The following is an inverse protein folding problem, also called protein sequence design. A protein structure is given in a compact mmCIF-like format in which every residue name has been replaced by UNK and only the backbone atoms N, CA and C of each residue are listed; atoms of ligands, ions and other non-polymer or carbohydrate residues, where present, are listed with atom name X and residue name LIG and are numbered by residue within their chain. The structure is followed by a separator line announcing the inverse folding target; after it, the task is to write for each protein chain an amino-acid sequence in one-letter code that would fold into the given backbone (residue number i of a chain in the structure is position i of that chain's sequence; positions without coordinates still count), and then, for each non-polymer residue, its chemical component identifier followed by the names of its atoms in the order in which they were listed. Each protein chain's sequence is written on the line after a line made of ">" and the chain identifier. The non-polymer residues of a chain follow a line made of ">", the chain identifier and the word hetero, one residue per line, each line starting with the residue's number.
data_IF_469212437086
#
_entry.id   IF_469212437086
#
_cell.length_a   1.000
_cell.length_b   1.000
_cell.length_c   1.000
_cell.angle_alpha   90.00
_cell.angle_beta   90.00
_cell.angle_gamma   90.00
#
_symmetry.space_group_name_H-M   'P 1'
#
loop_
_entity.id
_entity.type
_entity.pdbx_description
1 polymer ?
#
# COMPACT_ATOMS: atom_id res chain seq x y z
N UNK A 1 -16.04 17.73 7.84
CA UNK A 1 -15.49 16.50 8.28
C UNK A 1 -14.33 16.26 8.67
N UNK A 2 -13.53 16.84 9.72
CA UNK A 2 -12.59 16.94 10.39
C UNK A 2 -11.49 15.73 10.42
N UNK A 3 -10.36 15.46 9.79
CA UNK A 3 -9.63 14.09 10.14
C UNK A 3 -9.05 14.05 11.24
N UNK A 4 -9.85 13.76 12.66
CA UNK A 4 -9.43 13.70 13.89
C UNK A 4 -8.32 12.78 14.20
N UNK A 5 -8.51 11.73 13.83
CA UNK A 5 -7.79 10.36 13.81
C UNK A 5 -5.96 10.63 13.73
N UNK A 6 -5.18 10.49 14.48
CA UNK A 6 -3.50 10.34 14.29
C UNK A 6 -3.09 9.40 13.64
N UNK A 7 -2.73 9.31 12.32
CA UNK A 7 -2.01 7.92 11.30
C UNK A 7 0.21 8.19 12.03
N UNK A 8 0.17 7.07 12.43
CA UNK A 8 1.64 6.53 12.92
C UNK A 8 2.21 5.85 11.86
N UNK A 9 3.01 5.70 10.96
CA UNK A 9 3.68 5.38 10.04
C UNK A 9 4.70 4.31 11.03
N UNK A 10 4.09 2.92 10.98
CA UNK A 10 4.49 2.07 11.84
C UNK A 10 4.99 0.76 11.26
N UNK A 11 6.81 -0.01 10.55
CA UNK A 11 6.45 -0.94 9.53
C UNK A 11 6.61 -1.83 10.64
N UNK A 12 6.02 -2.55 10.92
CA UNK A 12 5.58 -3.82 11.86
C UNK A 12 6.72 -4.98 10.84
N UNK A 13 5.98 -5.72 9.42
CA UNK A 13 6.43 -6.26 8.78
C UNK A 13 8.13 -6.35 8.35
N UNK A 14 8.90 -4.66 8.79
CA UNK A 14 10.11 -4.79 8.72
C UNK A 14 11.06 -3.96 10.17
N UNK A 15 10.14 -4.16 11.19
CA UNK A 15 10.59 -3.97 12.30
C UNK A 15 11.26 -5.13 13.07
N UNK A 16 12.61 -5.19 13.66
CA UNK A 16 13.82 -6.23 14.41
C UNK A 16 12.42 -6.70 15.59
N UNK A 17 11.65 -5.82 16.08
CA UNK A 17 11.34 -6.67 17.39
C UNK A 17 10.38 -7.89 17.04
N UNK A 18 10.00 -8.89 17.95
CA UNK A 18 9.63 -10.05 18.15
C UNK A 18 7.88 -9.48 18.28
N UNK A 19 6.92 -10.27 17.58
CA UNK A 19 5.65 -9.99 17.53
C UNK A 19 5.12 -9.21 19.19
N UNK A 20 5.70 -9.93 20.22
CA UNK A 20 4.76 -9.78 21.68
C UNK A 20 5.42 -8.29 21.84
N UNK A 21 6.43 -7.62 21.45
CA UNK A 21 7.33 -6.83 21.68
C UNK A 21 6.62 -5.63 20.78
N UNK A 22 6.33 -5.93 19.67
CA UNK A 22 5.66 -4.98 18.78
C UNK A 22 4.12 -4.81 19.50
N UNK A 23 3.83 -5.42 19.81
CA UNK A 23 2.06 -5.70 19.98
C UNK A 23 1.93 -4.60 21.43
N UNK A 24 3.07 -5.12 22.60
CA UNK A 24 3.49 -3.90 23.14
C UNK A 24 3.45 -2.53 23.22
N UNK A 25 3.96 -2.08 21.97
CA UNK A 25 4.64 -1.20 21.54
C UNK A 25 3.26 -0.48 21.01
N UNK A 26 2.37 -0.83 19.66
CA UNK A 26 1.05 -0.66 19.51
C UNK A 26 0.01 -0.20 20.77
N UNK A 27 0.07 -0.89 21.46
CA UNK A 27 -0.71 -1.04 22.73
C UNK A 27 -0.10 0.85 23.34
N UNK A 28 0.87 0.76 23.89
CA UNK A 28 1.51 1.83 24.38
C UNK A 28 0.91 2.99 23.22
N UNK A 29 1.52 2.92 22.20
CA UNK A 29 1.31 3.86 20.89
C UNK A 29 -0.34 4.50 21.11
N UNK A 30 -1.45 3.84 21.45
CA UNK A 30 -2.41 3.73 21.65
C UNK A 30 -3.33 4.47 22.65
N UNK A 31 -2.72 3.47 23.59
CA UNK A 31 -3.15 4.55 24.68
C UNK A 31 -2.22 5.74 25.37
N UNK A 32 -1.09 5.65 25.38
CA UNK A 32 -0.31 7.04 26.12
C UNK A 32 -0.54 8.23 24.58
N UNK A 33 0.29 7.86 23.78
CA UNK A 33 -0.10 8.93 22.41
C UNK A 33 -1.57 8.98 21.92
N UNK A 34 -2.54 8.51 21.71
CA UNK A 34 -3.89 8.98 21.24
C UNK A 34 -3.89 8.50 20.09
N UNK A 35 -3.00 7.44 19.44
CA UNK A 35 -2.97 7.47 18.02
C UNK A 35 -4.09 5.70 17.75
N UNK A 36 -5.03 6.08 16.98
CA UNK A 36 -5.81 5.55 16.15
C UNK A 36 -5.80 4.62 15.29
N UNK A 37 -4.77 5.46 14.73
CA UNK A 37 -4.26 4.63 13.37
C UNK A 37 -3.10 4.42 12.83
N UNK A 38 -2.78 3.29 12.26
CA UNK A 38 -1.25 2.85 12.29
C UNK A 38 -1.67 2.76 10.60
N UNK A 39 -0.32 2.98 9.86
CA UNK A 39 0.18 2.70 8.45
C UNK A 39 0.76 1.42 8.77
N UNK A 40 0.77 0.34 8.43
CA UNK A 40 1.15 -1.05 8.06
C UNK A 40 1.73 -1.65 7.30
N UNK A 41 3.06 -2.07 6.61
CA UNK A 41 3.39 -2.49 5.64
C UNK A 41 2.72 -4.26 5.35
N UNK A 42 1.85 -4.59 4.56
CA UNK A 42 2.14 -5.83 4.19
C UNK A 42 2.79 -6.15 2.98
N UNK A 43 3.02 -7.96 3.54
CA UNK A 43 3.24 -8.65 2.21
C UNK A 43 2.41 -9.72 1.49
N UNK A 44 2.31 -9.83 0.70
CA UNK A 44 1.28 -10.65 -0.06
C UNK A 44 1.68 -12.62 0.26
N UNK A 45 0.54 -12.73 0.84
CA UNK A 45 0.71 -14.27 1.24
C UNK A 45 1.46 -14.59 2.76
N UNK A 46 1.25 -13.17 3.36
CA UNK A 46 2.20 -13.15 4.92
C UNK A 46 1.44 -12.71 5.63
N UNK A 47 0.94 -13.42 6.45
CA UNK A 47 -0.25 -12.87 7.38
C UNK A 47 0.29 -12.07 8.40
N UNK A 48 -0.33 -11.01 9.08
CA UNK A 48 0.18 -10.10 10.56
C UNK A 48 0.35 -11.36 11.64
N UNK A 49 1.11 -11.17 12.55
CA UNK A 49 1.27 -12.29 13.32
C UNK A 49 0.42 -11.85 14.55
N UNK A 50 -0.85 -13.30 15.20
CA UNK A 50 -1.32 -13.31 16.13
C UNK A 50 -1.57 -11.81 16.66
N UNK A 51 -0.35 -12.07 17.45
CA UNK A 51 -0.11 -11.42 19.05
C UNK A 51 -0.50 -9.57 18.20
N UNK A 52 -0.31 -8.77 16.95
CA UNK A 52 -0.16 -7.83 16.75
C UNK A 52 -1.59 -7.63 16.21
N UNK A 53 -2.16 -8.64 15.52
CA UNK A 53 -3.63 -8.56 15.18
C UNK A 53 -4.70 -8.33 16.38
N UNK A 54 -4.33 -9.30 17.25
CA UNK A 54 -4.82 -9.14 18.58
C UNK A 54 -5.06 -7.61 19.63
N UNK A 55 -3.65 -6.96 19.66
CA UNK A 55 -3.59 -5.82 20.29
C UNK A 55 -4.05 -4.67 19.23
N UNK A 56 -4.46 -4.95 17.73
CA UNK A 56 -4.98 -3.83 17.22
C UNK A 56 -6.73 -3.77 17.18
N UNK A 57 -7.09 -5.42 17.40
CA UNK A 57 -8.42 -5.31 18.20
C UNK A 57 -8.69 -4.44 19.32
N UNK A 58 -7.83 -5.19 20.22
CA UNK A 58 -7.89 -4.77 21.65
C UNK A 58 -7.99 -3.03 21.31
N UNK A 59 -7.06 -2.58 21.14
CA UNK A 59 -7.06 -1.21 20.37
C UNK A 59 -8.32 -0.13 19.92
N UNK A 60 -9.14 -1.04 19.44
CA UNK A 60 -9.54 -0.10 18.51
C UNK A 60 -9.62 0.65 16.99
N UNK A 61 -8.19 -0.17 16.68
CA UNK A 61 -7.01 0.31 15.78
C UNK A 61 -7.85 0.44 14.43
N UNK A 62 -7.88 1.72 13.60
CA UNK A 62 -7.71 1.52 12.30
C UNK A 62 -6.44 1.29 11.94
N UNK A 63 -6.08 0.65 10.24
CA UNK A 63 -5.09 0.37 9.70
C UNK A 63 -5.07 1.39 8.25
N UNK A 64 -3.81 1.90 7.52
CA UNK A 64 -3.76 2.04 6.17
C UNK A 64 -2.45 1.10 6.08
N UNK A 65 -3.01 0.45 5.25
CA UNK A 65 -2.23 -0.53 4.66
C UNK A 65 -1.46 -0.73 3.97
N UNK A 66 -0.28 -0.74 3.32
CA UNK A 66 0.72 -0.33 2.46
C UNK A 66 1.51 -1.82 1.90
N UNK A 67 1.87 -1.43 0.68
CA UNK A 67 2.62 -2.36 -0.23
C UNK A 67 3.62 -2.43 -0.28
N UNK A 68 4.44 -0.99 0.82
CA UNK A 68 5.72 -1.15 0.54
C UNK A 68 6.70 -2.48 0.75
N UNK A 69 6.49 -2.79 1.57
CA UNK A 69 7.54 -3.92 1.83
C UNK A 69 7.57 -5.18 0.69
N UNK A 70 6.33 -5.09 -0.17
CA UNK A 70 6.01 -5.88 -1.12
C UNK A 70 7.05 -5.64 -2.18
N UNK A 71 6.97 -4.53 -2.44
CA UNK A 71 7.72 -3.68 -3.11
C UNK A 71 9.80 -3.64 -2.96
N UNK A 72 9.72 -3.53 -1.93
CA UNK A 72 11.13 -3.58 -0.52
C UNK A 72 11.46 -5.02 -1.24
N UNK A 73 10.83 -5.95 -1.24
CA UNK A 73 11.46 -7.37 -1.07
C UNK A 73 11.39 -8.04 -2.79
N UNK A 74 10.29 -8.10 -3.36
CA UNK A 74 9.49 -8.66 -4.68
C UNK A 74 10.72 -7.82 -5.70
N UNK A 75 10.03 -6.50 -5.24
CA UNK A 75 10.39 -5.44 -6.56
C UNK A 75 11.51 -5.38 -6.34
N UNK A 76 12.93 -4.92 -5.07
CA UNK A 76 14.04 -4.64 -5.60
C UNK A 76 14.68 -5.79 -6.22
N UNK A 77 14.25 -7.30 -6.19
CA UNK A 77 14.82 -8.46 -6.89
C UNK A 77 14.62 -8.60 -8.44
N UNK A 78 13.47 -7.99 -8.76
CA UNK A 78 12.87 -7.15 -10.37
C UNK A 78 12.64 -6.31 -10.34
N UNK A 79 13.67 -5.67 -11.30
CA UNK A 79 13.66 -3.99 -12.15
C UNK A 79 12.35 -4.18 -13.06
N UNK A 80 11.68 -5.53 -13.28
CA UNK A 80 10.51 -4.97 -14.55
C UNK A 80 8.96 -5.43 -13.49
N UNK A 81 9.24 -5.75 -12.03
CA UNK A 81 8.47 -5.83 -11.21
C UNK A 81 7.55 -4.10 -11.18
N UNK A 82 5.76 -4.64 -10.87
CA UNK A 82 5.17 -3.41 -10.59
C UNK A 82 4.17 -2.83 -11.56
N UNK A 83 2.96 -1.96 -10.80
CA UNK A 83 1.76 -1.55 -11.53
C UNK A 83 2.11 -0.79 -12.97
N UNK A 84 3.17 -0.62 -12.66
CA UNK A 84 3.92 0.24 -14.21
C UNK A 84 4.69 -0.41 -15.26
N UNK A 85 4.63 -1.99 -15.07
CA UNK A 85 5.27 -2.82 -16.23
C UNK A 85 4.76 -2.75 -17.23
N UNK A 86 5.48 -2.42 -18.32
CA UNK A 86 5.20 -3.03 -19.73
C UNK A 86 5.12 -4.34 -20.03
N UNK A 87 5.89 -5.11 -19.15
CA UNK A 87 5.90 -6.47 -19.49
C UNK A 87 4.68 -7.27 -18.68
N UNK A 88 3.52 -7.89 -19.13
CA UNK A 88 2.40 -8.46 -18.90
C UNK A 88 2.59 -9.12 -17.90
N UNK A 89 3.32 -10.05 -17.94
CA UNK A 89 3.39 -11.25 -16.79
C UNK A 89 4.01 -10.67 -15.29
N UNK A 90 4.91 -9.34 -15.56
CA UNK A 90 5.17 -8.88 -14.10
C UNK A 90 4.69 -7.72 -13.35
N UNK A 91 3.62 -7.06 -14.58
CA UNK A 91 2.48 -6.36 -13.80
C UNK A 91 1.10 -7.37 -13.43
N UNK A 92 0.93 -8.58 -13.64
CA UNK A 92 -0.06 -9.65 -13.70
C UNK A 92 0.48 -10.02 -12.08
N UNK A 93 1.41 -10.09 -11.54
CA UNK A 93 2.34 -10.40 -10.39
C UNK A 93 1.83 -9.40 -9.21
N UNK A 94 2.60 -7.84 -9.84
CA UNK A 94 1.80 -6.58 -8.93
C UNK A 94 0.38 -6.90 -8.65
N UNK A 95 -0.02 -7.36 -9.36
CA UNK A 95 -2.07 -7.07 -9.19
C UNK A 95 -2.23 -7.99 -8.65
N UNK A 96 -1.55 -9.12 -8.72
CA UNK A 96 -1.84 -10.67 -8.15
C UNK A 96 -1.43 -10.17 -6.49
N UNK A 97 -0.44 -9.90 -6.25
CA UNK A 97 -0.09 -9.16 -5.29
C UNK A 97 -0.52 -8.29 -4.38
N UNK A 98 -1.32 -7.41 -5.11
CA UNK A 98 -2.28 -6.78 -4.47
C UNK A 98 -3.74 -7.39 -4.22
N UNK A 99 -4.21 -8.30 -4.44
CA UNK A 99 -5.40 -9.03 -4.73
C UNK A 99 -5.41 -10.20 -3.25
N UNK A 100 -4.36 -10.30 -3.18
CA UNK A 100 -4.12 -11.10 -2.03
C UNK A 100 -3.65 -10.33 -0.74
N UNK A 101 -2.92 -9.01 -0.19
CA UNK A 101 -3.33 -7.96 0.32
C UNK A 101 -4.66 -7.43 0.63
N UNK A 102 -5.86 -7.30 -0.59
CA UNK A 102 -6.89 -7.22 -0.12
C UNK A 102 -7.65 -8.24 0.40
N UNK A 103 -7.31 -9.93 -0.32
CA UNK A 103 -7.64 -10.89 0.72
C UNK A 103 -7.73 -10.41 2.27
N UNK A 104 -6.24 -10.49 2.72
CA UNK A 104 -5.89 -10.30 4.00
C UNK A 104 -6.53 -8.95 4.84
N UNK A 105 -6.49 -7.81 4.38
CA UNK A 105 -7.22 -7.02 4.53
C UNK A 105 -8.62 -7.42 4.98
N UNK A 106 -9.44 -8.02 3.91
CA UNK A 106 -10.95 -8.47 4.53
C UNK A 106 -10.72 -9.26 5.55
N UNK A 107 -9.73 -10.67 5.88
CA UNK A 107 -9.98 -11.37 7.05
C UNK A 107 -9.40 -10.61 8.15
N UNK A 108 -8.72 -9.59 8.04
CA UNK A 108 -8.09 -8.56 9.22
C UNK A 108 -9.45 -7.55 9.62
N UNK A 109 -10.73 -7.42 8.78
CA UNK A 109 -11.61 -6.68 8.82
C UNK A 109 -12.77 -7.25 9.59
N UNK A 110 -13.02 -8.85 9.41
CA UNK A 110 -13.66 -9.99 9.52
C UNK A 110 -12.99 -9.99 11.32
N UNK A 111 -12.29 -9.51 11.36
CA UNK A 111 -11.51 -9.92 13.12
C UNK A 111 -12.05 -8.21 13.39
N UNK A 112 -12.50 -7.04 13.09
CA UNK A 112 -12.95 -6.12 13.67
C UNK A 112 -12.01 -4.94 13.63
N UNK A 113 -11.25 -4.85 12.38
CA UNK A 113 -9.98 -4.12 12.17
C UNK A 113 -10.46 -3.43 11.53
N UNK A 114 -10.00 -1.60 11.59
CA UNK A 114 -11.10 -1.16 10.09
C UNK A 114 -9.97 -0.44 9.44
N UNK A 115 -9.83 -1.38 8.07
CA UNK A 115 -8.62 -0.99 6.77
C UNK A 115 -9.42 0.20 6.63
N UNK A 116 -9.17 1.20 6.50
CA UNK A 116 -9.13 3.08 6.17
C UNK A 116 -8.66 2.84 4.33
N UNK A 117 -7.28 2.74 4.09
CA UNK A 117 -6.95 2.55 2.96
C UNK A 117 -5.71 0.88 2.90
N UNK A 118 -5.61 0.52 1.44
CA UNK A 118 -5.08 0.06 1.04
C UNK A 118 -3.94 1.24 -0.19
N UNK A 119 -2.45 0.92 0.32
CA UNK A 119 -1.72 1.91 -0.50
C UNK A 119 -0.75 1.16 -1.23
N UNK A 120 -1.37 1.56 -2.88
CA UNK A 120 -0.52 0.76 -3.84
C UNK A 120 0.81 1.96 -4.60
N UNK A 121 1.83 0.87 -4.59
CA UNK A 121 3.58 1.75 -5.43
C UNK A 121 3.50 1.24 -7.05
N UNK A 122 3.85 2.38 -7.77
CA UNK A 122 4.01 2.25 -9.35
C UNK A 122 5.05 0.85 -9.52
N UNK A 123 5.53 0.56 -8.81
CA UNK A 123 6.71 -0.53 -9.05
C UNK A 123 8.05 -0.22 -10.25
N UNK A 124 7.83 0.34 -10.87
CA UNK A 124 8.97 0.18 -11.76
C UNK A 124 10.23 0.99 -11.91
N UNK A 125 10.99 0.71 -12.04
CA UNK A 125 12.72 1.46 -11.90
C UNK A 125 13.00 2.07 -12.95
N UNK A 126 12.20 2.79 -13.97
CA UNK A 126 13.01 3.36 -14.80
C UNK A 126 12.33 2.75 -16.17
N UNK A 127 11.62 3.87 -17.26
CA UNK A 127 11.12 3.47 -18.41
C UNK A 127 10.59 4.80 -19.13
N UNK A 128 10.05 4.42 -20.26
CA UNK A 128 9.98 5.12 -21.54
C UNK A 128 7.88 5.85 -20.95
N UNK A 129 7.57 6.83 -20.88
CA UNK A 129 7.04 7.34 -20.47
C UNK A 129 5.25 7.10 -20.36
N UNK A 130 5.20 7.02 -21.91
CA UNK A 130 3.66 6.49 -22.22
C UNK A 130 3.64 4.99 -22.46
N UNK A 131 4.21 4.38 -22.38
CA UNK A 131 3.71 2.42 -22.39
C UNK A 131 4.05 2.47 -20.82
N UNK A 132 4.53 3.09 -20.27
CA UNK A 132 3.91 2.93 -18.42
C UNK A 132 2.99 3.43 -18.11
N UNK A 133 2.50 4.40 -18.50
CA UNK A 133 1.35 5.31 -17.90
C UNK A 133 0.06 4.42 -18.81
N UNK A 134 0.19 3.97 -19.85
CA UNK A 134 -0.77 2.56 -20.40
C UNK A 134 -0.61 1.64 -19.72
N UNK A 135 0.01 1.04 -19.38
CA UNK A 135 0.48 -0.27 -18.36
C UNK A 135 -0.08 0.40 -16.92
N UNK A 136 0.06 1.34 -16.38
CA UNK A 136 -0.57 1.59 -14.94
C UNK A 136 -1.87 1.95 -15.01
N UNK A 137 -2.57 2.87 -16.10
CA UNK A 137 -3.80 3.00 -16.40
C UNK A 137 -4.66 1.47 -16.36
N UNK A 138 -3.96 0.58 -16.72
CA UNK A 138 -5.03 -0.60 -17.04
C UNK A 138 -4.68 -1.67 -15.56
N UNK A 139 -3.62 -1.39 -14.86
CA UNK A 139 -3.65 -2.01 -13.62
C UNK A 139 -4.22 -1.19 -12.36
N UNK A 140 -4.83 0.24 -12.75
CA UNK A 140 -5.46 0.76 -11.65
C UNK A 140 -7.00 0.46 -12.10
N UNK A 141 -7.24 0.19 -13.37
CA UNK A 141 -8.57 0.12 -13.36
C UNK A 141 -9.19 -1.56 -12.66
N UNK A 142 -7.81 -2.47 -13.36
CA UNK A 142 -7.87 -3.95 -13.11
C UNK A 142 -8.50 -3.95 -11.49
N UNK A 143 -7.77 -2.92 -10.56
CA UNK A 143 -7.32 -3.11 -9.36
C UNK A 143 -8.63 -2.56 -8.84
N UNK A 144 -8.92 -1.68 -8.98
CA UNK A 144 -10.11 -0.60 -8.62
C UNK A 144 -11.30 -1.97 -8.57
N UNK A 145 -11.45 -2.35 -9.42
CA UNK A 145 -12.67 -3.22 -9.61
C UNK A 145 -12.23 -4.44 -8.66
N UNK A 146 -11.34 -5.09 -8.50
CA UNK A 146 -11.22 -6.44 -7.66
C UNK A 146 -10.90 -5.86 -6.23
N UNK A 147 -10.77 -4.81 -5.90
CA UNK A 147 -10.54 -4.34 -4.21
C UNK A 147 -11.63 -3.95 -4.33
N UNK A 148 -12.49 -3.21 -4.97
CA UNK A 148 -14.14 -2.83 -4.88
C UNK A 148 -15.27 -4.10 -4.41
N UNK A 149 -14.92 -5.00 -5.20
CA UNK A 149 -15.62 -6.56 -4.93
C UNK A 149 -15.06 -6.82 -3.62
N UNK A 150 -14.29 -7.25 -3.50
CA UNK A 150 -13.30 -7.61 -2.24
C UNK A 150 -13.69 -6.76 -1.05
N UNK A 151 -13.62 -5.50 -0.98
CA UNK A 151 -13.47 -4.50 0.30
C UNK A 151 -14.44 -3.66 -0.43
N UNK A 152 -15.65 -3.63 -0.16
CA UNK A 152 -16.23 -2.11 -0.89
C UNK A 152 -16.20 -0.72 0.08
N UNK A 153 -15.94 -1.16 0.99
CA UNK A 153 -15.40 0.11 2.18
C UNK A 153 -13.93 1.08 2.10
N UNK A 154 -12.96 0.00 1.41
CA UNK A 154 -11.49 0.28 1.28
C UNK A 154 -11.49 0.82 0.21
N UNK A 155 -10.52 1.95 0.46
CA UNK A 155 -9.67 3.38 -0.46
C UNK A 155 -8.62 2.62 -0.65
N UNK A 156 -8.58 2.61 -2.37
CA UNK A 156 -7.58 2.82 -2.47
C UNK A 156 -6.24 4.00 -3.17
N UNK A 157 -5.03 4.28 -2.54
CA UNK A 157 -4.40 5.07 -3.08
C UNK A 157 -3.02 4.86 -3.01
N UNK A 158 -2.57 5.79 -4.84
CA UNK A 158 -1.10 5.52 -5.03
C UNK A 158 -0.22 6.30 -4.26
N UNK A 159 0.96 5.87 -3.61
CA UNK A 159 1.89 6.37 -3.06
C UNK A 159 2.96 6.29 -4.04
N UNK A 160 3.93 7.58 -4.51
CA UNK A 160 4.74 7.68 -5.39
C UNK A 160 5.90 8.57 -4.15
N UNK A 161 7.41 7.95 -4.17
CA UNK A 161 8.22 8.25 -3.56
C UNK A 161 9.11 8.61 -4.27
N UNK A 162 9.63 9.65 -4.39
CA UNK A 162 10.80 10.34 -5.34
C UNK A 162 12.08 9.30 -4.88
N UNK A 163 12.81 8.90 -5.99
CA UNK A 163 13.98 8.49 -6.27
C UNK A 163 15.13 8.97 -4.86
N UNK A 164 15.41 7.90 -3.94
CA UNK A 164 16.38 8.39 -3.16
C UNK A 164 17.71 7.87 -4.02
N UNK A 165 19.07 8.68 -3.76
CA UNK A 165 20.55 7.91 -4.49
C UNK A 165 20.52 6.68 -3.85
N UNK A 166 20.66 5.93 -4.80
CA UNK A 166 21.12 4.63 -4.84
C UNK A 166 22.13 4.03 -4.04
N UNK A 167 22.64 4.81 -3.35
CA UNK A 167 23.72 4.61 -2.06
C UNK A 167 23.20 5.09 -0.46
N UNK A 168 21.80 5.50 -0.53
CA UNK A 168 21.11 5.21 0.77
C UNK A 168 21.84 4.55 1.59
N UNK A 169 22.21 4.62 3.19
CA UNK A 169 23.02 3.36 3.56
C UNK A 169 21.49 2.93 3.99
N UNK A 170 20.42 2.78 4.56
CA UNK A 170 19.00 2.20 4.58
C UNK A 170 18.51 1.88 3.84
N UNK A 171 18.13 0.52 3.18
CA UNK A 171 17.33 0.42 2.48
C UNK A 171 15.85 0.49 2.76
N UNK A 172 15.64 1.75 2.76
CA UNK A 172 14.38 2.37 2.66
C UNK A 172 13.29 1.71 1.43
N UNK A 173 12.63 1.10 1.88
CA UNK A 173 11.39 0.27 0.75
C UNK A 173 10.55 1.86 -0.16
N UNK A 174 11.14 3.12 -0.53
CA UNK A 174 10.65 4.36 -1.19
C UNK A 174 11.56 4.62 -1.74
N UNK A 175 12.66 4.11 -2.18
CA UNK A 175 13.32 4.76 -3.36
C UNK A 175 14.21 3.74 -4.18
N UNK A 176 13.48 3.67 -5.29
CA UNK A 176 13.84 3.49 -6.93
C UNK A 176 13.11 3.92 -7.62
N UNK A 177 13.39 5.41 -8.06
CA UNK A 177 12.66 5.62 -9.39
C UNK A 177 11.02 4.92 -9.91
N UNK A 178 10.25 6.50 -9.95
CA UNK A 178 8.86 5.85 -10.23
C UNK A 178 8.90 6.07 -11.64
N UNK A 179 8.33 4.77 -13.25
CA UNK A 179 8.86 4.99 -14.08
C UNK A 179 8.11 6.13 -14.37
N UNK A 180 7.09 6.70 -13.70
CA UNK A 180 6.27 8.19 -14.40
C UNK A 180 6.58 9.48 -13.36
N UNK A 181 6.76 10.18 -14.24
CA UNK A 181 6.80 11.59 -13.61
C UNK A 181 5.41 11.70 -13.08
N UNK A 182 5.83 12.85 -12.05
CA UNK A 182 4.15 13.32 -11.20
C UNK A 182 3.11 13.72 -11.91
N UNK A 183 3.53 14.46 -12.79
CA UNK A 183 2.39 14.80 -13.94
C UNK A 183 1.74 14.14 -14.63
N UNK A 184 2.57 13.67 -15.37
CA UNK A 184 2.04 11.39 -15.64
C UNK A 184 1.33 11.21 -14.76
N UNK A 185 1.66 10.83 -13.38
CA UNK A 185 0.55 10.09 -12.45
C UNK A 185 -0.35 11.07 -12.21
N UNK A 186 -0.16 12.13 -12.02
CA UNK A 186 -1.47 13.05 -12.12
C UNK A 186 -2.55 12.85 -12.71
N UNK A 187 -2.23 13.15 -14.41
CA UNK A 187 -2.95 12.64 -16.00
C UNK A 187 -3.77 11.47 -15.18
N UNK A 188 -2.72 10.41 -15.02
CA UNK A 188 -3.75 9.22 -15.50
C UNK A 188 -4.19 8.89 -14.39
N UNK A 189 -4.09 9.13 -13.19
CA UNK A 189 -4.87 8.78 -11.95
C UNK A 189 -6.35 9.97 -12.45
N UNK A 190 -6.39 11.44 -12.42
CA UNK A 190 -7.37 12.13 -13.28
C UNK A 190 -8.58 11.13 -14.32
N UNK A 191 -7.91 10.13 -15.10
CA UNK A 191 -8.63 9.94 -16.46
C UNK A 191 -8.98 8.46 -15.80
N UNK A 192 -8.78 7.84 -14.74
CA UNK A 192 -8.93 6.65 -14.02
C UNK A 192 -10.58 7.05 -13.47
N UNK A 193 -10.23 8.08 -12.69
CA UNK A 193 -11.45 8.47 -11.61
C UNK A 193 -12.34 9.54 -12.38
N UNK A 194 -12.29 10.07 -13.81
CA UNK A 194 -13.22 10.57 -14.51
C UNK A 194 -14.14 9.15 -14.97
N UNK A 195 -13.53 8.17 -15.68
CA UNK A 195 -13.81 7.00 -16.58
C UNK A 195 -14.90 5.95 -15.41
N UNK A 196 -14.48 6.16 -13.95
CA UNK A 196 -15.47 5.36 -13.39
C UNK A 196 -16.12 5.75 -12.37
N UNK A 197 -17.15 5.46 -11.94
CA UNK A 197 -19.08 5.66 -11.39
C UNK A 197 -18.37 5.13 -10.03
N UNK A 198 -17.41 5.10 -9.78
CA UNK A 198 -17.34 4.41 -8.34
C UNK A 198 -17.49 5.93 -7.40
N UNK A 199 -18.13 6.09 -6.11
CA UNK A 199 -18.45 7.67 -5.14
C UNK A 199 -17.06 8.04 -4.77
N UNK A 200 -16.08 7.18 -4.76
CA UNK A 200 -14.46 7.65 -3.72
C UNK A 200 -13.23 8.01 -5.44
N UNK A 201 -12.45 8.91 -4.92
CA UNK A 201 -11.55 9.34 -6.19
C UNK A 201 -10.55 8.40 -5.46
N UNK A 202 -9.39 7.74 -6.74
CA UNK A 202 -7.96 7.39 -5.98
C UNK A 202 -7.38 8.41 -5.87
N UNK A 203 -7.06 8.44 -4.39
CA UNK A 203 -5.76 9.81 -4.21
C UNK A 203 -4.55 9.32 -4.62
N UNK A 204 -3.46 10.81 -4.90
CA UNK A 204 -2.33 10.61 -4.74
C UNK A 204 -1.32 10.84 -3.60
N UNK A 205 -0.86 9.99 -2.94
CA UNK A 205 0.25 10.10 -1.79
C UNK A 205 1.74 10.84 -2.39
N UNK A 206 2.03 11.60 -2.43
CA UNK A 206 3.44 12.21 -2.32
C UNK A 206 4.31 11.75 -1.14
#
# INVERSE_FOLDING_TARGET
>A
MVITGKVLGVYASVGHLPPAEQAKWYRKAAVEWGIDTFEIPILAGVPLASEIVDVLIEVDASLVVTLVAQWATVGQKSPAYGLSSVEESFRQIAILDACAVAQQCQSLSERGIHIRHMVLHTGQRCGETISHAIAFYRSLVDLRQLVTDVMPDCRLAVEVTDSLPSNHPTPFPAAKKAALTLTSLIQTMTSVNQKNVSSYSIPLIV
#
